data_IF_687010639117
#
_entry.id   IF_687010639117
#
_cell.length_a   1.000
_cell.length_b   1.000
_cell.length_c   1.000
_cell.angle_alpha   90.00
_cell.angle_beta   90.00
_cell.angle_gamma   90.00
#
_symmetry.space_group_name_H-M   'P 1'
#
loop_
_entity.id
_entity.type
_entity.pdbx_description
1 polymer ?
#
# COMPACT_ATOMS: atom_id res chain seq x y z
N UNK A 1 -13.43 -1.33 -14.11
CA UNK A 1 -11.91 -1.01 -13.24
C UNK A 1 -12.30 -1.65 -12.25
N UNK A 2 -13.22 -0.40 -11.36
CA UNK A 2 -12.93 -0.65 -10.05
C UNK A 2 -13.54 -2.18 -9.43
N UNK A 3 -14.62 -2.06 -9.75
CA UNK A 3 -14.95 -3.72 -9.73
C UNK A 3 -14.55 -4.92 -9.67
N UNK A 4 -13.87 -4.78 -11.03
CA UNK A 4 -12.27 -5.74 -11.34
C UNK A 4 -11.64 -5.78 -10.15
N UNK A 5 -10.95 -4.79 -9.65
CA UNK A 5 -9.82 -4.24 -8.90
C UNK A 5 -10.52 -5.01 -7.14
N UNK A 6 -11.89 -4.78 -7.09
CA UNK A 6 -12.38 -5.22 -6.10
C UNK A 6 -12.80 -6.72 -5.27
N UNK A 7 -12.70 -7.26 -6.58
CA UNK A 7 -12.47 -8.69 -6.67
C UNK A 7 -11.21 -9.17 -6.31
N UNK A 8 -10.23 -8.89 -7.17
CA UNK A 8 -8.69 -9.23 -6.32
C UNK A 8 -8.70 -8.53 -5.31
N UNK A 9 -9.32 -7.87 -4.79
CA UNK A 9 -8.71 -7.20 -3.24
C UNK A 9 -9.14 -8.55 -2.51
N UNK A 10 -10.75 -8.62 -2.30
CA UNK A 10 -11.53 -9.10 -1.83
C UNK A 10 -11.01 -10.91 -1.45
N UNK A 11 -11.30 -11.65 -3.05
CA UNK A 11 -10.67 -12.67 -3.34
C UNK A 11 -9.48 -13.11 -3.05
N UNK A 12 -8.52 -12.27 -3.82
CA UNK A 12 -6.51 -12.56 -3.97
C UNK A 12 -6.45 -12.98 -5.32
N UNK A 13 -5.83 -13.09 -5.50
CA UNK A 13 -5.00 -13.53 -7.00
C UNK A 13 -5.69 -14.98 -7.26
N UNK A 14 -5.30 -15.97 -6.42
CA UNK A 14 -5.74 -17.55 -6.70
C UNK A 14 -6.79 -17.55 -7.21
N UNK A 15 -7.12 -17.15 -5.94
CA UNK A 15 -9.03 -17.64 -5.88
C UNK A 15 -9.95 -17.15 -6.84
N UNK A 16 -9.54 -15.60 -7.66
CA UNK A 16 -10.20 -15.00 -8.72
C UNK A 16 -10.11 -15.81 -9.61
N UNK A 17 -11.69 -15.96 -10.28
CA UNK A 17 -11.59 -16.86 -12.05
C UNK A 17 -12.23 -15.42 -13.09
N UNK A 18 -12.21 -15.68 -14.36
CA UNK A 18 -12.37 -14.37 -15.07
C UNK A 18 -13.96 -14.30 -15.19
N UNK A 19 -14.71 -15.37 -14.35
CA UNK A 19 -16.17 -15.46 -14.52
C UNK A 19 -16.45 -14.63 -13.24
N UNK A 20 -15.67 -14.40 -12.09
CA UNK A 20 -15.89 -13.67 -11.17
C UNK A 20 -15.56 -12.03 -11.85
N UNK A 21 -14.72 -11.97 -12.34
CA UNK A 21 -14.33 -10.41 -12.99
C UNK A 21 -15.69 -9.80 -13.72
N UNK A 22 -16.08 -11.30 -14.73
CA UNK A 22 -17.01 -10.84 -15.92
C UNK A 22 -18.23 -10.53 -14.89
N UNK A 23 -18.80 -10.96 -13.95
CA UNK A 23 -20.05 -10.78 -13.07
C UNK A 23 -19.84 -10.10 -12.49
N UNK A 24 -18.89 -9.11 -11.66
CA UNK A 24 -18.53 -8.04 -11.04
C UNK A 24 -18.49 -6.87 -12.01
N UNK A 25 -18.14 -6.95 -13.56
CA UNK A 25 -17.93 -5.94 -14.28
C UNK A 25 -19.52 -5.83 -15.28
N UNK A 26 -20.65 -6.82 -14.46
CA UNK A 26 -21.96 -6.84 -15.29
C UNK A 26 -21.47 -7.15 -16.77
N UNK A 27 -20.58 -7.75 -17.66
CA UNK A 27 -20.33 -8.53 -18.77
C UNK A 27 -20.62 -9.65 -18.92
N UNK A 28 -20.27 -9.76 -20.28
CA UNK A 28 -20.01 -11.41 -20.63
C UNK A 28 -18.49 -11.90 -20.63
N UNK A 29 -18.38 -13.24 -20.13
CA UNK A 29 -17.21 -13.57 -19.86
C UNK A 29 -15.93 -13.45 -21.20
N UNK A 30 -17.03 -14.05 -22.35
CA UNK A 30 -16.36 -13.77 -23.90
C UNK A 30 -15.69 -12.32 -24.02
N UNK A 31 -16.65 -11.14 -24.02
CA UNK A 31 -16.56 -9.44 -23.89
C UNK A 31 -15.62 -9.49 -23.64
N UNK A 32 -15.36 -9.47 -21.71
CA UNK A 32 -13.75 -9.32 -21.23
C UNK A 32 -12.94 -10.04 -21.29
N UNK A 33 -12.54 -11.34 -21.92
CA UNK A 33 -11.24 -11.91 -22.44
C UNK A 33 -11.10 -11.34 -23.90
N UNK A 34 -11.80 -11.20 -24.90
CA UNK A 34 -11.66 -10.24 -26.27
C UNK A 34 -11.26 -8.95 -26.14
N UNK A 35 -11.85 -8.17 -24.93
CA UNK A 35 -11.56 -6.41 -24.96
C UNK A 35 -10.00 -6.74 -24.27
N UNK A 36 -9.36 -7.65 -22.80
CA UNK A 36 -8.04 -7.56 -22.30
C UNK A 36 -7.43 -8.70 -22.10
N UNK A 37 -7.83 -9.98 -22.83
CA UNK A 37 -7.09 -10.95 -23.13
C UNK A 37 -6.47 -12.08 -21.89
N UNK A 38 -7.03 -11.58 -20.53
CA UNK A 38 -7.13 -12.90 -19.85
C UNK A 38 -6.90 -11.74 -18.14
N UNK A 39 -6.75 -13.13 -17.35
CA UNK A 39 -7.23 -12.38 -15.80
C UNK A 39 -6.24 -11.81 -15.36
N UNK A 40 -4.42 -11.98 -15.97
CA UNK A 40 -3.28 -11.48 -15.70
C UNK A 40 -3.23 -9.84 -16.50
N UNK A 41 -3.83 -9.87 -17.19
CA UNK A 41 -3.65 -8.23 -17.95
C UNK A 41 -5.06 -7.30 -17.47
N UNK A 42 -5.94 -8.25 -16.88
CA UNK A 42 -6.80 -7.75 -16.48
C UNK A 42 -6.63 -6.86 -14.87
N UNK A 43 -5.67 -7.82 -14.08
CA UNK A 43 -5.15 -7.76 -12.62
C UNK A 43 -4.46 -6.53 -13.08
N UNK A 44 -3.20 -6.54 -14.19
CA UNK A 44 -2.20 -5.21 -14.74
C UNK A 44 -2.65 -4.18 -14.14
N UNK A 45 -3.78 -3.68 -15.05
CA UNK A 45 -4.55 -2.75 -15.92
C UNK A 45 -5.54 -2.69 -14.13
N UNK A 46 -5.96 -2.76 -13.22
CA UNK A 46 -6.94 -2.42 -12.63
C UNK A 46 -5.50 -2.27 -11.15
N UNK A 47 -4.59 -2.48 -11.20
CA UNK A 47 -3.56 -2.53 -10.13
C UNK A 47 -2.95 -1.28 -10.63
N UNK A 48 -2.84 -1.26 -11.79
CA UNK A 48 -2.00 0.57 -12.08
C UNK A 48 -3.04 1.44 -11.58
N UNK A 49 -4.18 1.08 -11.86
CA UNK A 49 -5.05 2.81 -11.25
C UNK A 49 -5.04 2.15 -9.43
N UNK A 50 -4.95 1.41 -9.60
CA UNK A 50 -4.53 1.08 -7.82
C UNK A 50 -3.32 1.94 -7.55
N UNK A 51 -2.14 1.52 -8.02
CA UNK A 51 -0.93 1.75 -7.79
C UNK A 51 -0.75 3.82 -7.89
N UNK A 52 -1.47 4.02 -9.24
CA UNK A 52 -1.37 5.22 -9.13
C UNK A 52 -2.01 6.39 -8.27
N UNK A 53 -3.23 5.51 -7.52
CA UNK A 53 -4.03 6.51 -6.57
C UNK A 53 -3.21 6.16 -5.31
N UNK A 54 -2.78 5.17 -5.19
CA UNK A 54 -2.03 4.90 -3.62
C UNK A 54 -0.39 5.59 -3.77
N UNK A 55 -0.02 5.82 -4.25
CA UNK A 55 1.02 7.04 -4.25
C UNK A 55 0.79 8.08 -4.35
N UNK A 56 -0.05 8.66 -5.44
CA UNK A 56 -0.46 9.65 -5.17
C UNK A 56 -1.37 10.59 -3.79
N UNK A 57 -1.54 9.20 -3.09
CA UNK A 57 -2.04 10.08 -1.58
C UNK A 57 -1.36 9.77 -0.99
N UNK A 58 -0.27 8.68 -0.86
CA UNK A 58 0.98 8.75 -0.16
C UNK A 58 2.07 10.12 -0.05
N UNK A 59 1.83 10.68 -1.51
CA UNK A 59 2.82 12.13 -1.46
C UNK A 59 2.16 12.99 -0.64
N UNK A 60 1.26 12.84 -1.72
CA UNK A 60 0.44 14.34 -0.71
C UNK A 60 0.28 14.08 0.63
N UNK A 61 -0.17 13.48 1.40
CA UNK A 61 0.50 13.13 3.01
C UNK A 61 1.15 13.09 3.48
N UNK A 62 2.64 13.23 2.57
CA UNK A 62 4.05 13.63 3.06
C UNK A 62 4.58 14.77 2.78
N UNK A 63 3.69 15.35 2.26
CA UNK A 63 3.12 17.46 2.02
C UNK A 63 3.06 17.85 3.21
N UNK A 64 3.90 18.12 4.20
CA UNK A 64 4.18 18.80 5.61
C UNK A 64 5.04 19.68 6.33
N UNK A 65 4.98 20.36 7.37
CA UNK A 65 5.70 21.50 7.42
C UNK A 65 7.02 20.67 7.87
N UNK A 66 6.69 19.26 9.31
CA UNK A 66 7.87 19.03 9.69
C UNK A 66 7.57 17.12 9.76
N UNK A 67 8.87 16.37 9.82
CA UNK A 67 8.97 14.95 9.60
C UNK A 67 7.75 14.16 10.44
N UNK A 68 7.30 14.73 12.04
CA UNK A 68 6.25 13.57 12.54
C UNK A 68 5.23 13.97 11.85
N UNK A 69 4.47 15.31 11.88
CA UNK A 69 3.28 15.31 11.15
C UNK A 69 3.39 14.65 9.40
N UNK A 70 4.13 14.53 8.69
CA UNK A 70 4.52 14.21 7.30
C UNK A 70 4.42 12.01 7.55
N UNK A 71 4.95 11.87 8.59
CA UNK A 71 5.35 10.48 8.88
C UNK A 71 3.83 9.92 9.78
N UNK A 72 2.61 10.65 10.46
CA UNK A 72 1.51 10.38 10.92
C UNK A 72 0.25 10.27 9.82
N UNK A 73 0.42 11.51 9.15
CA UNK A 73 -0.37 11.22 8.04
C UNK A 73 -0.09 10.14 6.98
N UNK A 74 1.03 9.79 6.84
CA UNK A 74 1.30 9.31 5.79
C UNK A 74 0.78 7.49 6.25
N UNK A 75 1.24 7.27 7.82
CA UNK A 75 0.59 5.53 8.12
C UNK A 75 -1.14 6.16 8.35
N UNK A 76 -1.67 7.11 8.56
CA UNK A 76 -3.03 7.21 8.86
C UNK A 76 -3.73 6.73 7.31
N UNK A 77 -3.03 7.30 6.14
CA UNK A 77 -3.38 7.17 4.69
C UNK A 77 -3.53 5.49 4.56
N UNK A 78 -2.09 5.03 4.95
CA UNK A 78 -2.06 3.48 4.74
C UNK A 78 -2.50 2.90 5.73
N UNK A 79 -3.32 3.20 7.03
CA UNK A 79 -4.45 2.18 7.41
C UNK A 79 -5.55 2.56 7.17
N UNK A 80 -6.07 3.89 6.86
CA UNK A 80 -7.31 3.97 6.29
C UNK A 80 -7.36 2.95 4.92
N UNK A 81 -6.54 2.80 4.42
CA UNK A 81 -6.34 2.21 3.00
C UNK A 81 -6.74 0.60 2.91
N UNK A 82 -5.71 0.08 4.31
CA UNK A 82 -6.31 -1.61 4.72
C UNK A 82 -7.41 -2.08 5.48
N UNK A 83 -7.85 -0.52 6.29
CA UNK A 83 -8.97 -1.02 7.00
C UNK A 83 -10.41 -0.35 6.32
N UNK A 84 -10.28 -0.18 5.24
CA UNK A 84 -11.95 0.38 4.65
C UNK A 84 -12.48 -0.56 4.16
N UNK A 85 -13.50 -0.07 4.49
CA UNK A 85 -14.62 -1.39 3.72
C UNK A 85 -15.10 -2.25 4.74
N UNK A 86 -16.51 -3.01 4.86
CA UNK A 86 -16.75 -4.02 5.52
C UNK A 86 -17.16 -5.43 4.73
N UNK A 87 -16.43 -5.98 5.00
CA UNK A 87 -15.18 -6.30 5.96
C UNK A 87 -13.85 -5.46 5.50
N UNK A 88 -13.52 -5.23 6.22
CA UNK A 88 -12.29 -4.57 6.28
C UNK A 88 -11.35 -5.29 4.72
N UNK A 89 -10.44 -4.60 3.78
CA UNK A 89 -10.23 -5.19 2.01
C UNK A 89 -8.52 -5.45 2.56
N UNK A 90 -8.17 -5.33 3.68
CA UNK A 90 -6.55 -5.60 3.69
C UNK A 90 -5.72 -4.74 3.01
N UNK A 91 -4.76 -4.58 2.80
CA UNK A 91 -3.79 -4.72 1.86
C UNK A 91 -3.41 -5.30 0.26
N UNK A 92 -4.13 -5.12 -0.61
CA UNK A 92 -3.76 -5.38 -1.91
C UNK A 92 -1.89 -5.67 -2.43
N UNK A 93 -1.37 -5.14 -2.33
CA UNK A 93 0.20 -5.48 -2.28
C UNK A 93 0.50 -6.81 -1.23
N UNK A 94 0.18 -6.17 -0.10
CA UNK A 94 0.32 -7.57 0.74
C UNK A 94 -0.38 -8.87 0.39
N UNK A 95 -1.27 -8.73 0.17
CA UNK A 95 -2.41 -10.08 -0.10
C UNK A 95 -1.55 -10.71 -2.13
N UNK A 96 -1.24 -10.01 -2.98
CA UNK A 96 -0.85 -10.45 -4.21
C UNK A 96 0.34 -10.79 -3.76
N UNK A 97 1.44 -10.42 -2.79
CA UNK A 97 3.11 -10.98 -2.77
C UNK A 97 2.79 -12.15 -2.05
N UNK A 98 1.68 -12.32 -0.88
CA UNK A 98 1.20 -14.02 -0.53
C UNK A 98 0.70 -14.76 -1.29
N UNK A 99 0.90 -14.49 -2.70
CA UNK A 99 0.41 -15.42 -3.66
C UNK A 99 2.23 -15.66 -4.30
N UNK A 100 2.59 -15.36 -3.93
CA UNK A 100 4.02 -15.34 -5.33
C UNK A 100 4.15 -16.22 -5.97
N UNK A 101 4.11 -17.60 -5.71
CA UNK A 101 4.27 -19.13 -6.51
C UNK A 101 3.61 -19.28 -7.17
N UNK A 102 2.58 -18.35 -7.52
CA UNK A 102 1.47 -18.57 -8.22
C UNK A 102 1.41 -17.51 -9.44
N UNK A 103 1.24 -16.32 -9.32
CA UNK A 103 1.27 -15.02 -9.98
C UNK A 103 2.40 -15.38 -11.10
N UNK A 104 2.45 -14.40 -12.11
CA UNK A 104 3.71 -14.51 -13.34
C UNK A 104 4.12 -13.70 -12.72
N UNK A 105 5.30 -13.75 -13.15
CA UNK A 105 6.71 -12.49 -13.45
C UNK A 105 6.50 -11.22 -13.58
N UNK A 106 5.35 -10.70 -14.82
CA UNK A 106 4.93 -9.54 -14.87
C UNK A 106 4.18 -8.92 -13.56
N UNK A 107 3.18 -9.87 -13.00
CA UNK A 107 3.11 -9.13 -11.78
C UNK A 107 3.60 -8.91 -10.25
N UNK A 108 5.14 -9.90 -10.58
CA UNK A 108 5.93 -9.60 -9.44
C UNK A 108 6.80 -8.34 -9.62
N UNK A 109 7.18 -8.38 -10.81
CA UNK A 109 7.78 -6.80 -11.28
C UNK A 109 7.09 -5.55 -10.73
N UNK A 110 5.69 -5.71 -11.36
CA UNK A 110 4.81 -4.54 -11.08
C UNK A 110 4.70 -4.46 -9.51
N UNK A 111 4.73 -5.18 -9.09
CA UNK A 111 4.57 -5.05 -7.02
C UNK A 111 5.79 -4.67 -6.77
N UNK A 112 7.13 -4.80 -7.00
CA UNK A 112 8.48 -4.62 -6.83
C UNK A 112 8.45 -2.74 -7.14
N UNK A 113 7.90 -2.70 -8.89
CA UNK A 113 8.08 -1.34 -9.02
C UNK A 113 7.25 -0.21 -8.04
N UNK A 114 5.99 -0.97 -7.81
CA UNK A 114 5.26 -0.07 -6.48
C UNK A 114 5.76 -0.01 -5.56
N UNK A 115 6.31 -1.06 -4.73
CA UNK A 115 7.10 -0.77 -3.35
C UNK A 115 8.58 0.06 -3.78
N UNK A 116 9.04 0.35 -4.71
CA UNK A 116 10.66 1.00 -5.05
C UNK A 116 9.87 2.42 -5.14
N UNK A 117 8.86 2.66 -6.29
CA UNK A 117 7.68 3.93 -6.28
C UNK A 117 8.09 4.48 -5.14
N UNK A 118 7.02 3.82 -4.24
CA UNK A 118 6.46 3.88 -2.58
C UNK A 118 7.91 4.43 -1.61
N UNK A 119 9.02 3.49 -1.92
CA UNK A 119 9.91 4.02 -0.93
C UNK A 119 10.89 5.12 -1.62
N UNK A 120 10.90 5.51 -3.14
CA UNK A 120 11.42 6.99 -3.61
C UNK A 120 10.44 7.86 -3.00
N UNK A 121 9.27 7.80 -3.25
CA UNK A 121 8.17 8.98 -2.85
C UNK A 121 8.78 9.65 -0.94
N UNK A 122 8.76 8.26 -0.04
CA UNK A 122 8.70 8.53 1.09
C UNK A 122 10.39 9.03 0.98
N UNK A 123 11.15 8.67 1.02
CA UNK A 123 12.56 9.22 0.70
C UNK A 123 13.17 11.15 0.46
N UNK A 124 12.34 10.94 -0.69
CA UNK A 124 12.03 12.11 -1.55
C UNK A 124 12.00 12.93 -0.46
N UNK A 125 10.10 12.83 -0.36
CA UNK A 125 10.00 14.00 1.04
C UNK A 125 10.58 13.82 1.92
N UNK A 126 11.23 12.91 2.55
CA UNK A 126 11.77 12.80 4.03
C UNK A 126 13.19 13.60 3.67
N UNK A 127 13.82 14.15 2.42
CA UNK A 127 14.79 14.82 2.16
C UNK A 127 14.80 16.11 2.46
N UNK A 128 13.65 16.86 2.26
CA UNK A 128 13.35 18.19 2.11
C UNK A 128 14.12 18.92 3.46
N UNK A 129 14.15 19.98 3.22
CA UNK A 129 14.20 20.93 4.37
C UNK A 129 12.98 21.36 4.78
N UNK A 130 12.41 21.52 6.04
CA UNK A 130 13.22 21.17 7.31
C UNK A 130 13.25 19.98 7.80
N UNK A 131 12.63 18.90 6.93
CA UNK A 131 12.29 17.59 7.46
C UNK A 131 13.41 16.82 8.03
N UNK A 132 14.48 16.69 7.20
CA UNK A 132 15.74 15.94 7.30
C UNK A 132 16.20 16.14 8.71
N UNK A 133 16.45 16.97 9.05
CA UNK A 133 16.92 17.79 10.05
C UNK A 133 16.38 16.94 11.84
N UNK A 134 14.97 16.87 11.28
CA UNK A 134 14.24 16.03 12.36
C UNK A 134 14.63 14.29 12.97
N UNK A 135 14.89 13.76 11.86
CA UNK A 135 14.60 12.51 11.50
C UNK A 135 16.11 11.68 12.37
N UNK A 136 15.92 10.70 13.11
CA UNK A 136 16.83 9.67 13.66
C UNK A 136 17.83 8.90 12.55
N UNK A 137 17.15 8.47 11.32
CA UNK A 137 18.17 8.10 10.07
C UNK A 137 17.83 8.40 9.27
N UNK A 138 18.54 7.97 8.21
CA UNK A 138 18.73 8.75 6.85
C UNK A 138 17.43 8.54 6.25
N UNK A 139 17.04 9.27 5.17
CA UNK A 139 15.95 9.22 4.69
C UNK A 139 15.42 8.36 3.97
N UNK A 140 16.67 7.44 3.26
CA UNK A 140 16.32 6.27 2.40
C UNK A 140 16.57 5.26 3.42
N UNK A 141 17.04 5.17 4.32
CA UNK A 141 16.73 4.23 5.69
C UNK A 141 15.33 3.95 6.53
N UNK A 142 14.56 5.63 6.56
CA UNK A 142 13.40 5.73 7.05
C UNK A 142 12.51 5.34 6.52
N UNK A 143 12.49 5.52 5.09
CA UNK A 143 11.53 4.95 3.89
C UNK A 143 11.75 3.54 3.75
N UNK A 144 12.33 3.04 4.27
CA UNK A 144 12.74 1.19 4.10
C UNK A 144 12.34 0.64 4.78
N UNK A 145 12.48 1.05 6.16
CA UNK A 145 11.57 0.86 7.14
C UNK A 145 10.22 0.82 7.74
N UNK A 146 9.91 2.36 6.87
CA UNK A 146 8.45 2.73 6.91
C UNK A 146 7.95 1.47 5.60
N UNK A 147 8.32 1.22 4.22
CA UNK A 147 7.94 0.79 3.56
C UNK A 147 7.78 -0.72 4.10
N UNK A 148 8.03 -1.63 4.68
CA UNK A 148 8.84 -2.69 5.50
C UNK A 148 7.57 -3.00 6.61
N UNK A 149 7.69 -1.56 7.83
CA UNK A 149 6.72 -1.81 8.22
C UNK A 149 4.93 -2.09 8.34
N UNK A 150 4.80 -0.94 6.89
CA UNK A 150 2.93 -1.40 6.44
C UNK A 150 3.41 -2.24 6.27
N UNK A 151 4.00 -3.51 5.19
CA UNK A 151 3.97 -4.71 5.77
C UNK A 151 3.27 -5.58 6.78
N UNK A 152 3.61 -5.35 7.56
CA UNK A 152 3.87 -5.78 8.95
C UNK A 152 2.17 -5.40 9.60
N UNK A 153 1.62 -4.14 9.14
CA UNK A 153 0.58 -3.70 9.82
C UNK A 153 -0.41 -4.08 8.85
N UNK A 154 -0.10 -4.46 7.79
CA UNK A 154 -1.54 -4.93 7.07
C UNK A 154 -1.83 -6.59 7.40
N UNK A 155 -0.38 -7.32 7.80
CA UNK A 155 -0.64 -8.56 8.61
C UNK A 155 -1.35 -8.69 9.44
N UNK A 156 -0.89 -7.65 10.23
CA UNK A 156 -1.59 -7.55 11.70
C UNK A 156 -3.01 -6.81 11.50
N UNK A 157 -3.52 -6.14 10.56
CA UNK A 157 -4.66 -5.97 10.54
C UNK A 157 -5.62 -7.52 10.37
N UNK A 158 -5.07 -7.93 9.32
CA UNK A 158 -5.82 -9.36 9.07
C UNK A 158 -6.54 -10.57 10.06
N UNK A 159 -5.39 -10.06 10.96
CA UNK A 159 -5.27 -10.92 12.18
C UNK A 159 -6.50 -10.16 13.50
N UNK A 160 -6.34 -9.36 13.46
CA UNK A 160 -6.62 -8.33 14.72
C UNK A 160 -7.90 -7.71 14.64
N UNK A 161 -8.04 -7.50 13.08
CA UNK A 161 -9.46 -6.38 12.86
C UNK A 161 -9.59 -5.23 13.89
N UNK A 162 -8.25 -4.69 14.49
CA UNK A 162 -7.99 -3.53 15.44
C UNK A 162 -7.50 -2.06 15.09
N UNK A 163 -8.07 -1.15 14.45
CA UNK A 163 -7.65 -0.03 13.61
C UNK A 163 -6.42 0.65 14.82
N UNK A 164 -7.27 0.65 15.93
CA UNK A 164 -6.79 1.52 17.31
C UNK A 164 -5.25 1.05 17.46
N UNK A 165 -5.14 -0.50 17.55
CA UNK A 165 -3.70 -1.34 17.89
C UNK A 165 -2.49 -0.88 16.27
N UNK A 166 -3.54 -0.31 15.26
CA UNK A 166 -2.72 -0.14 14.35
C UNK A 166 -2.12 0.97 14.83
N UNK A 167 -2.88 2.13 14.74
CA UNK A 167 -2.93 3.48 14.95
C UNK A 167 -1.85 4.11 15.67
N UNK A 168 -1.78 3.06 17.20
CA UNK A 168 -0.92 3.11 18.24
C UNK A 168 0.72 2.70 17.99
N UNK A 169 0.55 1.49 17.20
CA UNK A 169 2.13 0.66 16.73
C UNK A 169 2.84 1.78 15.46
N UNK A 170 1.44 2.56 14.81
CA UNK A 170 2.33 2.94 13.90
C UNK A 170 2.80 4.47 14.85
N UNK A 171 1.82 4.91 15.40
CA UNK A 171 2.64 6.44 16.38
C UNK A 171 3.92 6.32 17.06
N UNK A 172 4.13 4.65 17.43
CA UNK A 172 5.32 4.15 18.14
C UNK A 172 6.64 4.24 17.67
N UNK A 173 6.28 3.85 16.13
CA UNK A 173 7.69 3.74 15.00
C UNK A 173 7.60 5.00 14.65
N UNK A 174 6.84 6.10 14.84
CA UNK A 174 7.12 7.87 14.53
C UNK A 174 7.61 8.43 15.66
N UNK A 175 7.86 8.17 16.54
CA UNK A 175 8.12 8.17 18.06
C UNK A 175 9.89 8.27 17.67
N UNK A 176 9.91 6.76 17.43
CA UNK A 176 11.66 6.41 17.21
C UNK A 176 12.00 7.26 16.49
N UNK A 177 11.45 7.37 15.38
CA UNK A 177 12.02 7.71 13.62
C UNK A 177 12.09 10.05 13.91
N UNK A 178 11.55 9.99 14.92
CA UNK A 178 12.01 11.77 14.67
C UNK A 178 11.51 11.50 16.53
N UNK A 179 12.57 11.63 16.98
CA UNK A 179 12.89 11.65 18.63
C UNK A 179 12.70 13.71 19.04
N UNK A 180 12.27 13.21 20.24
CA UNK A 180 11.93 14.50 20.34
C UNK A 180 12.89 15.13 20.73
N UNK A 181 13.12 16.82 20.84
CA UNK A 181 15.35 17.52 21.09
C UNK A 181 15.34 17.19 22.57
N UNK A 182 14.32 16.90 23.48
CA UNK A 182 14.58 16.28 24.69
C UNK A 182 15.47 14.84 24.82
N UNK A 183 15.47 13.91 24.08
CA UNK A 183 16.02 12.93 24.03
C UNK A 183 17.87 12.69 23.69
N UNK A 184 17.92 13.93 22.96
CA UNK A 184 19.37 14.47 22.44
C UNK A 184 20.24 14.93 23.55
N UNK A 185 19.90 15.47 24.81
CA UNK A 185 21.07 15.76 25.45
C UNK A 185 21.20 15.03 26.68
#
# INVERSE_FOLDING_TARGET
LSAVLDVFWRKGWQSTSMTDLADAAEVQRGSLYHAYGGKEALFLLAFEAYATRFLGNAAKALEAADAETALRQFFQVAISNMTSGTPPKGCLTTKTATDVDTIGPRIQQRLRELLDALQLTISTALSAEPIQGDLALAPAEAAQVMVTFTRGLAVMERIYQEPERLRSTADSLVRMLVPSVRARA
#
